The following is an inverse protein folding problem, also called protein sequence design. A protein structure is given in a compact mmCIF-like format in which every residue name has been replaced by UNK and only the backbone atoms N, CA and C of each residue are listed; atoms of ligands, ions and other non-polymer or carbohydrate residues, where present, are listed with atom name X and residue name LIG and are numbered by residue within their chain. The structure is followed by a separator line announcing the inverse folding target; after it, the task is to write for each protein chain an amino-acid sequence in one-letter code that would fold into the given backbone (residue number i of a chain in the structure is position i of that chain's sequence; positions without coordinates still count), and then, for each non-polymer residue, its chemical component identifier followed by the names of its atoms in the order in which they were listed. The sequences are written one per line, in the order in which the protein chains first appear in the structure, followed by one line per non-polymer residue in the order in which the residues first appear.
data_IF_452670514405
#
_entry.id   IF_452670514405
#
_cell.length_a   1.000
_cell.length_b   1.000
_cell.length_c   1.000
_cell.angle_alpha   90.00
_cell.angle_beta   90.00
_cell.angle_gamma   90.00
#
_symmetry.space_group_name_H-M   'P 1'
#
loop_
_entity.id
_entity.type
_entity.pdbx_description
1 polymer ?
#
# COMPACT_ATOMS: atom_id res chain seq x y z
N UNK A 1 8.68 10.33 0.95
CA UNK A 1 8.73 10.02 2.39
C UNK A 1 8.19 8.60 2.11
N UNK A 2 8.78 7.67 2.30
CA UNK A 2 8.32 6.08 1.97
C UNK A 2 7.42 5.75 3.27
N UNK A 3 6.55 5.33 2.91
CA UNK A 3 5.73 4.73 4.02
C UNK A 3 6.30 3.54 4.72
N UNK A 4 7.35 2.60 4.18
CA UNK A 4 8.07 1.83 5.11
C UNK A 4 8.52 2.07 6.01
N UNK A 5 8.72 3.16 6.49
CA UNK A 5 9.85 3.74 7.80
C UNK A 5 8.87 3.95 8.96
N UNK A 6 6.84 4.60 8.45
CA UNK A 6 6.78 5.33 9.26
C UNK A 6 6.14 4.43 10.40
N UNK A 7 5.47 2.85 9.64
CA UNK A 7 5.10 1.73 10.22
C UNK A 7 5.74 0.85 11.23
N UNK A 8 6.92 0.60 10.89
CA UNK A 8 7.33 -0.84 11.12
C UNK A 8 7.72 -2.34 10.42
N UNK A 9 6.37 -1.85 9.62
CA UNK A 9 5.71 -2.84 8.60
C UNK A 9 6.91 -3.34 7.99
N UNK A 10 6.86 -4.37 7.71
CA UNK A 10 7.29 -5.09 6.51
C UNK A 10 6.45 -4.94 5.15
N UNK A 11 7.56 -4.26 3.25
CA UNK A 11 6.53 -3.66 2.55
C UNK A 11 5.63 -4.96 1.89
N UNK A 12 6.12 -6.19 2.22
CA UNK A 12 5.27 -7.51 1.52
C UNK A 12 4.01 -7.61 2.06
N UNK A 13 4.10 -7.11 3.10
CA UNK A 13 2.57 -6.98 4.11
C UNK A 13 1.90 -6.34 3.81
N UNK A 14 2.45 -4.99 3.04
CA UNK A 14 1.22 -3.59 3.23
C UNK A 14 0.71 -3.94 2.01
N UNK A 15 -0.72 -3.74 1.34
CA UNK A 15 -1.31 -4.03 0.20
C UNK A 15 -2.25 -2.05 0.25
N UNK A 16 -1.70 -1.46 -0.62
CA UNK A 16 -2.11 -0.11 -0.61
C UNK A 16 -3.45 -0.43 -1.83
N UNK A 17 -4.56 0.16 -1.42
CA UNK A 17 -5.92 0.09 -2.17
C UNK A 17 -6.36 1.54 -2.52
N UNK A 18 -6.22 2.12 -3.73
CA UNK A 18 -7.16 3.28 -4.01
C UNK A 18 -8.67 3.09 -4.94
N UNK A 19 -9.73 3.29 -4.51
CA UNK A 19 -10.88 3.41 -5.29
C UNK A 19 -11.26 2.13 -5.65
N UNK A 20 -11.34 1.37 -4.49
CA UNK A 20 -11.10 -0.54 -4.49
C UNK A 20 -10.45 -1.48 -5.16
N UNK A 21 -8.97 -0.73 -6.28
CA UNK A 21 -8.03 -1.47 -6.70
C UNK A 21 -6.86 -1.12 -5.88
N UNK A 22 -6.67 -2.53 -5.51
CA UNK A 22 -5.30 -2.83 -4.90
C UNK A 22 -3.87 -2.31 -6.16
N UNK A 23 -3.54 -1.40 -5.27
CA UNK A 23 -2.00 -0.66 -6.00
C UNK A 23 -0.87 -1.68 -6.22
N UNK A 24 -0.54 -2.11 -7.21
CA UNK A 24 0.59 -2.99 -7.70
C UNK A 24 1.64 -2.42 -7.73
N UNK A 25 2.95 -2.79 -7.35
CA UNK A 25 4.58 -2.57 -7.30
C UNK A 25 4.52 -2.02 -8.86
N UNK A 26 4.16 -2.30 -9.54
CA UNK A 26 4.83 -1.83 -11.40
C UNK A 26 4.12 -0.86 -11.86
N UNK A 27 3.43 -0.41 -10.92
CA UNK A 27 1.97 1.18 -11.78
C UNK A 27 2.30 2.23 -10.85
N UNK A 28 2.31 3.41 -11.30
CA UNK A 28 2.70 4.53 -10.64
C UNK A 28 1.34 4.98 -10.30
N UNK A 29 1.38 6.08 -9.11
CA UNK A 29 0.51 6.96 -8.64
C UNK A 29 -0.51 7.38 -9.94
N UNK A 30 0.51 7.58 -11.08
CA UNK A 30 -0.17 8.28 -12.24
C UNK A 30 -1.03 7.65 -13.34
N UNK A 31 -0.93 6.27 -12.95
CA UNK A 31 -1.47 5.57 -13.63
C UNK A 31 -2.90 4.92 -13.17
N UNK A 32 -2.89 5.37 -11.67
CA UNK A 32 -4.74 5.41 -10.79
C UNK A 32 -4.78 7.05 -10.88
N UNK A 33 -4.25 7.50 -11.73
CA UNK A 33 -5.13 8.90 -11.28
C UNK A 33 -4.52 9.50 -10.18
N UNK A 34 -4.24 9.21 -8.98
CA UNK A 34 -3.86 9.41 -8.03
C UNK A 34 -3.42 10.92 -8.08
N UNK A 35 -4.53 11.80 -7.34
CA UNK A 35 -4.06 13.35 -6.67
C UNK A 35 -3.24 13.86 -5.76
N UNK A 36 -2.97 14.38 -5.33
CA UNK A 36 -2.32 15.38 -3.83
C UNK A 36 -3.36 15.44 -3.16
N UNK A 37 -3.91 14.53 -2.04
CA UNK A 37 -5.35 14.69 -1.33
C UNK A 37 -6.04 13.52 -1.54
N UNK A 38 -5.78 12.17 -2.18
CA UNK A 38 -6.18 10.98 -2.30
C UNK A 38 -6.12 10.69 -1.47
N UNK A 39 -7.25 9.56 -0.53
CA UNK A 39 -7.59 9.00 -0.03
C UNK A 39 -6.54 7.72 -0.21
N UNK A 40 -5.68 7.12 0.73
CA UNK A 40 -5.32 5.75 0.13
C UNK A 40 -6.19 4.97 1.29
N UNK A 41 -6.51 3.86 1.36
CA UNK A 41 -6.24 2.82 2.18
C UNK A 41 -5.27 1.46 2.19
N UNK A 42 -4.76 1.58 3.41
CA UNK A 42 -3.73 0.80 3.76
C UNK A 42 -4.60 -0.61 4.57
N UNK A 43 -4.51 -1.91 3.91
CA UNK A 43 -4.49 -3.03 4.08
C UNK A 43 -3.40 -3.60 4.39
N UNK A 44 -2.82 -4.39 5.64
CA UNK A 44 -2.22 -5.32 6.47
C UNK A 44 -2.70 -6.75 5.84
N UNK A 45 -1.54 -7.57 5.27
CA UNK A 45 -1.71 -8.60 4.52
C UNK A 45 -0.83 -9.33 5.95
N UNK A 46 -1.66 -9.72 7.26
CA UNK A 46 -0.77 -11.03 7.79
C UNK A 46 -0.81 -11.85 7.39
N UNK A 47 0.63 -12.71 7.13
CA UNK A 47 1.04 -14.02 7.11
C UNK A 47 1.21 -14.97 8.52
N UNK A 48 0.45 -15.12 8.90
CA UNK A 48 0.13 -16.64 9.62
C UNK A 48 1.12 -16.53 10.32
N UNK A 49 1.93 -17.00 11.94
CA UNK A 49 3.34 -16.64 12.41
C UNK A 49 3.56 -17.83 11.62
N UNK A 50 4.95 -17.47 11.92
CA UNK A 50 6.19 -18.58 11.82
C UNK A 50 6.13 -19.19 12.90
N UNK A 51 5.46 -20.75 12.47
CA UNK A 51 6.03 -21.02 13.84
C UNK A 51 7.54 -21.64 13.41
#
# INVERSE_FOLDING_TARGET
ERVEEKEGIPPVQQRLIYAGKQLADDKTAKDYNIEGGSVLHLVLALRGGRL
#
